data_IF_986841876907
#
_entry.id   IF_986841876907
#
_cell.length_a   1.000
_cell.length_b   1.000
_cell.length_c   1.000
_cell.angle_alpha   90.00
_cell.angle_beta   90.00
_cell.angle_gamma   90.00
#
_symmetry.space_group_name_H-M   'P 1'
#
loop_
_entity.id
_entity.type
_entity.pdbx_description
1 polymer ?
#
# COMPACT_ATOMS: atom_id res chain seq x y z
N UNK A 1 -7.53 25.99 -9.77
CA UNK A 1 -7.05 25.18 -10.29
C UNK A 1 -6.89 24.34 -8.92
N UNK A 2 -7.67 22.92 -9.02
CA UNK A 2 -7.75 22.17 -8.31
C UNK A 2 -6.23 21.32 -8.32
N UNK A 3 -5.48 21.12 -7.36
CA UNK A 3 -4.28 20.45 -6.75
C UNK A 3 -4.25 19.20 -7.36
N UNK A 4 -3.27 18.56 -7.91
CA UNK A 4 -3.39 17.61 -8.76
C UNK A 4 -3.28 16.18 -7.81
N UNK A 5 -3.61 14.89 -8.18
CA UNK A 5 -3.63 13.62 -7.09
C UNK A 5 -2.01 13.38 -7.85
N UNK A 6 -1.37 13.17 -6.61
CA UNK A 6 0.72 13.07 -6.52
C UNK A 6 0.43 11.14 -5.61
N UNK A 7 1.12 10.25 -6.03
CA UNK A 7 1.34 8.93 -5.55
C UNK A 7 2.91 9.27 -5.44
N UNK A 8 3.62 9.39 -4.48
CA UNK A 8 5.18 9.01 -4.22
C UNK A 8 5.12 7.68 -3.79
N UNK A 9 5.52 6.87 -4.87
CA UNK A 9 6.23 5.29 -4.69
C UNK A 9 7.48 4.90 -4.32
N UNK A 10 7.71 4.65 -2.43
CA UNK A 10 8.60 4.36 -2.23
C UNK A 10 8.60 2.75 -2.35
N UNK A 11 10.07 2.42 -2.60
CA UNK A 11 10.90 0.92 -2.94
C UNK A 11 12.39 0.70 -2.20
N UNK A 12 12.56 -0.19 -1.32
CA UNK A 12 13.86 -0.87 -1.17
C UNK A 12 14.36 -1.56 -2.39
N UNK A 13 13.85 -1.88 -3.27
CA UNK A 13 14.32 -2.49 -4.43
C UNK A 13 14.99 -1.48 -5.65
N UNK A 14 16.18 -1.61 -6.17
CA UNK A 14 16.22 -0.50 -7.32
C UNK A 14 15.36 0.01 -8.35
N UNK A 15 13.57 -0.95 -8.49
CA UNK A 15 12.99 -0.25 -9.25
C UNK A 15 11.87 0.07 -8.82
N UNK A 16 10.91 0.69 -8.93
CA UNK A 16 9.39 0.85 -8.57
C UNK A 16 8.83 -0.48 -9.52
N UNK A 17 7.84 -1.31 -8.99
CA UNK A 17 7.57 -2.32 -9.86
C UNK A 17 6.41 -1.53 -11.16
N UNK A 18 6.57 -1.60 -12.52
CA UNK A 18 6.20 -1.34 -13.28
C UNK A 18 4.77 -1.25 -13.49
N UNK A 19 4.22 -2.89 -12.50
CA UNK A 19 2.44 -3.32 -12.22
C UNK A 19 1.90 -1.81 -11.53
N UNK A 20 2.77 -1.73 -10.59
CA UNK A 20 2.11 -0.94 -9.58
C UNK A 20 1.92 0.89 -10.12
N UNK A 21 2.73 1.34 -11.45
CA UNK A 21 2.88 2.81 -11.84
C UNK A 21 1.51 2.43 -12.76
N UNK A 22 1.46 1.18 -13.09
CA UNK A 22 0.45 1.34 -14.13
C UNK A 22 -1.00 1.22 -13.68
N UNK A 23 -1.37 0.59 -12.15
CA UNK A 23 -2.40 0.42 -11.62
C UNK A 23 -2.73 1.61 -10.82
N UNK A 24 -1.61 2.22 -10.35
CA UNK A 24 -1.62 4.41 -9.70
C UNK A 24 -2.30 4.87 -11.12
N UNK A 25 -2.05 4.38 -11.84
CA UNK A 25 -2.47 5.25 -13.04
C UNK A 25 -4.03 5.51 -13.66
N UNK A 26 -4.19 3.75 -13.58
CA UNK A 26 -5.92 3.45 -14.08
C UNK A 26 -6.40 3.83 -12.64
N UNK A 27 -6.22 3.84 -11.84
CA UNK A 27 -6.79 4.34 -10.40
C UNK A 27 -7.47 6.06 -10.49
N UNK A 28 -6.65 6.75 -11.36
CA UNK A 28 -7.23 8.22 -11.58
C UNK A 28 -5.50 9.21 -10.69
N UNK A 29 -4.75 8.54 -10.23
CA UNK A 29 -3.80 9.48 -10.13
C UNK A 29 -3.17 10.16 -11.08
N UNK A 30 -2.87 11.33 -11.16
CA UNK A 30 -2.25 12.51 -12.01
C UNK A 30 -0.19 12.34 -12.38
N UNK A 31 -0.16 11.99 -11.36
CA UNK A 31 1.69 11.93 -11.64
C UNK A 31 1.75 11.05 -10.36
N UNK A 32 2.53 9.75 -10.64
CA UNK A 32 3.03 9.21 -10.05
C UNK A 32 4.85 9.26 -9.81
N UNK A 33 5.38 9.04 -9.23
CA UNK A 33 6.95 9.87 -8.49
C UNK A 33 7.50 8.32 -8.07
N UNK A 34 8.10 7.87 -8.88
CA UNK A 34 8.94 6.60 -8.16
C UNK A 34 9.91 6.57 -7.71
N UNK A 35 10.83 6.45 -6.53
CA UNK A 35 12.21 5.95 -5.32
C UNK A 35 11.74 4.73 -6.14
N UNK A 36 13.02 4.31 -6.09
CA UNK A 36 13.97 2.79 -5.74
C UNK A 36 15.40 3.58 -4.62
N UNK A 37 15.50 2.26 -3.96
CA UNK A 37 16.93 1.97 -2.65
C UNK A 37 16.28 2.84 -1.78
N UNK A 38 15.41 3.21 -1.89
CA UNK A 38 14.41 3.66 -0.59
C UNK A 38 14.49 2.70 1.03
N UNK A 39 15.54 2.89 1.62
CA UNK A 39 15.71 1.85 3.12
C UNK A 39 14.53 2.62 4.43
N UNK A 40 14.80 1.65 4.92
CA UNK A 40 14.00 2.53 6.31
C UNK A 40 13.80 3.55 6.93
N UNK A 41 14.93 4.07 7.14
CA UNK A 41 16.08 4.99 7.72
C UNK A 41 15.52 6.14 7.25
N UNK A 42 15.43 5.99 5.48
CA UNK A 42 14.77 7.09 4.70
C UNK A 42 13.40 7.35 4.42
N UNK A 43 12.66 6.73 5.10
CA UNK A 43 11.33 6.70 4.49
C UNK A 43 10.58 7.66 5.65
N UNK A 44 11.42 8.30 6.65
CA UNK A 44 10.20 8.94 7.96
C UNK A 44 10.68 10.23 6.73
N UNK A 45 11.86 11.11 6.73
CA UNK A 45 12.14 11.73 6.02
C UNK A 45 11.41 12.33 4.79
N UNK A 46 11.26 11.57 4.16
CA UNK A 46 10.81 11.45 2.60
C UNK A 46 9.20 11.82 2.92
N UNK A 47 8.52 10.98 3.79
CA UNK A 47 7.47 11.27 4.17
C UNK A 47 7.10 12.68 4.66
N UNK A 48 7.90 12.87 5.63
CA UNK A 48 7.78 14.77 6.29
C UNK A 48 7.68 15.52 4.70
N UNK A 49 8.35 15.52 3.62
CA UNK A 49 8.72 16.18 2.84
C UNK A 49 7.44 16.01 1.62
N UNK A 50 6.85 14.97 2.16
CA UNK A 50 5.62 15.08 1.34
C UNK A 50 4.34 15.63 1.88
N UNK A 51 4.56 15.79 3.13
CA UNK A 51 3.06 16.30 4.01
C UNK A 51 3.05 18.08 3.67
N UNK A 52 4.38 17.99 4.30
CA UNK A 52 4.50 19.94 4.42
C UNK A 52 4.51 20.71 3.61
N UNK A 53 5.03 20.01 2.32
CA UNK A 53 5.22 20.73 0.77
C UNK A 53 3.80 21.39 0.45
N UNK A 54 2.87 20.67 0.86
CA UNK A 54 1.03 20.97 -0.04
C UNK A 54 0.19 21.27 0.90
N UNK A 55 0.39 21.45 2.45
CA UNK A 55 -0.38 21.96 3.31
C UNK A 55 -2.31 21.10 3.41
N UNK A 56 -2.57 21.61 3.90
CA UNK A 56 -3.64 20.87 4.61
C UNK A 56 -4.95 20.35 3.35
N UNK A 57 -5.24 21.17 2.54
CA UNK A 57 -5.58 20.70 1.14
C UNK A 57 -4.73 19.96 0.38
N UNK A 58 -3.60 19.96 0.51
CA UNK A 58 -3.04 19.23 -0.79
C UNK A 58 -2.59 17.30 -0.15
N UNK A 59 -2.73 17.78 0.95
CA UNK A 59 -2.00 16.27 1.48
C UNK A 59 -3.33 15.18 1.69
N UNK A 60 -4.20 15.46 1.43
CA UNK A 60 -6.22 14.85 0.61
C UNK A 60 -5.64 14.51 -0.41
N UNK A 61 -4.85 15.11 -1.38
CA UNK A 61 -4.37 14.66 -2.99
C UNK A 61 -3.33 14.15 -3.40
N UNK A 62 -2.11 13.39 -1.59
CA UNK A 62 -0.82 13.24 -1.96
C UNK A 62 -1.12 11.79 -1.49
N UNK A 63 -0.73 10.58 -1.60
CA UNK A 63 -0.52 9.63 -1.25
C UNK A 63 0.85 9.03 -1.45
N UNK A 64 1.09 8.06 -0.33
CA UNK A 64 2.33 7.37 -0.55
C UNK A 64 2.12 5.86 -0.84
N UNK A 65 2.70 5.05 -1.58
CA UNK A 65 2.88 3.93 -1.97
C UNK A 65 4.43 3.06 -1.49
N UNK A 66 4.39 1.70 -1.01
CA UNK A 66 5.09 1.30 -0.24
C UNK A 66 5.19 0.03 -1.04
N UNK A 67 5.90 -0.20 -1.74
CA UNK A 67 6.46 -1.38 -2.47
C UNK A 67 6.96 -2.33 -2.09
N UNK A 68 7.95 -3.44 -2.81
CA UNK A 68 9.17 -4.54 -2.51
C UNK A 68 8.65 -5.53 -2.93
N UNK A 69 9.58 -6.58 -1.79
CA UNK A 69 9.24 -8.00 -1.82
C UNK A 69 8.96 -8.26 -0.46
N UNK A 70 9.65 -7.88 0.40
CA UNK A 70 9.54 -8.21 1.87
C UNK A 70 8.75 -7.78 2.42
N UNK A 71 8.06 -8.81 3.11
CA UNK A 71 6.45 -8.20 3.95
C UNK A 71 6.95 -7.93 5.00
N UNK A 72 8.41 -8.23 5.90
CA UNK A 72 8.35 -7.56 7.20
C UNK A 72 8.76 -6.06 6.69
N UNK A 73 9.76 -5.39 5.74
CA UNK A 73 10.33 -4.75 5.79
C UNK A 73 8.88 -3.82 5.28
N UNK A 74 8.40 -3.99 4.19
CA UNK A 74 7.03 -3.07 3.78
C UNK A 74 6.25 -2.64 4.62
N UNK A 75 5.80 -3.50 6.09
CA UNK A 75 5.15 -3.15 7.31
C UNK A 75 6.28 -2.28 8.38
N UNK A 76 7.18 -2.81 8.62
CA UNK A 76 8.17 -1.25 8.97
C UNK A 76 8.05 -0.43 8.48
N UNK A 77 8.83 -0.54 7.04
CA UNK A 77 8.12 1.11 6.47
C UNK A 77 6.81 1.62 6.59
N UNK A 78 6.09 1.03 6.08
CA UNK A 78 4.72 1.53 6.45
C UNK A 78 4.56 2.44 8.20
N UNK A 79 4.72 1.55 9.16
CA UNK A 79 4.59 2.14 10.63
C UNK A 79 5.83 3.49 10.60
N UNK A 80 6.71 3.22 9.67
CA UNK A 80 7.49 4.66 9.83
C UNK A 80 7.28 5.27 9.34
N UNK A 81 6.63 5.29 7.88
CA UNK A 81 6.16 6.28 7.55
C UNK A 81 4.87 6.99 8.34
N UNK A 82 4.03 6.28 8.35
CA UNK A 82 2.89 6.53 9.34
C UNK A 82 3.60 7.60 10.62
N UNK A 83 4.28 6.89 11.50
CA UNK A 83 5.00 7.78 12.56
C UNK A 83 5.56 9.09 12.50
N UNK A 84 6.07 9.32 11.28
CA UNK A 84 6.32 10.58 10.87
C UNK A 84 5.35 11.55 10.18
N UNK A 85 4.20 11.57 10.21
CA UNK A 85 2.77 12.19 9.97
C UNK A 85 2.53 12.96 11.08
N UNK A 86 2.50 14.27 11.00
CA UNK A 86 1.76 14.89 12.07
C UNK A 86 0.64 15.68 11.70
N UNK A 87 -0.37 15.61 12.52
CA UNK A 87 -1.75 16.47 12.61
C UNK A 87 -1.65 17.72 12.41
N UNK A 88 -1.89 18.52 11.53
CA UNK A 88 -3.15 18.12 10.48
C UNK A 88 -2.45 17.62 9.00
N UNK A 89 -1.01 17.39 8.93
CA UNK A 89 -0.40 17.23 7.53
C UNK A 89 -0.01 15.36 7.69
N UNK A 90 -1.41 15.10 7.22
CA UNK A 90 -1.39 13.77 6.85
C UNK A 90 -1.81 12.91 5.37
N UNK A 91 -1.16 12.12 4.73
CA UNK A 91 -1.37 11.64 3.88
C UNK A 91 -1.80 9.99 3.79
N UNK A 92 -2.90 9.35 2.54
CA UNK A 92 -3.08 8.26 2.23
C UNK A 92 -1.55 7.72 2.38
N UNK A 93 -1.23 6.53 2.89
CA UNK A 93 -0.05 5.34 2.90
C UNK A 93 -0.76 4.31 2.62
N UNK A 94 -0.41 3.47 1.91
CA UNK A 94 -0.37 2.14 1.57
C UNK A 94 0.91 1.43 0.84
N UNK A 95 0.51 0.07 1.37
CA UNK A 95 1.83 -0.91 1.20
C UNK A 95 1.05 -2.12 0.65
N UNK A 96 2.19 -2.68 -0.43
CA UNK A 96 1.74 -3.64 -0.64
C UNK A 96 2.94 -4.42 -1.91
N UNK A 97 4.09 -4.62 -0.80
CA UNK A 97 4.82 -5.73 -1.46
C UNK A 97 4.61 -6.61 -1.97
N UNK A 98 4.95 -6.94 -3.62
CA UNK A 98 4.63 -7.96 -4.22
C UNK A 98 2.94 -8.73 -4.92
N UNK A 99 2.35 -7.35 -4.53
CA UNK A 99 0.84 -7.36 -4.71
C UNK A 99 0.33 -8.26 -3.30
N UNK A 100 1.10 -8.51 -2.23
CA UNK A 100 0.70 -9.61 -1.31
C UNK A 100 -1.05 -9.09 -0.37
N UNK A 101 -0.31 -8.29 0.08
CA UNK A 101 -2.08 -7.53 1.11
C UNK A 101 -2.94 -7.42 0.01
N UNK A 102 -2.56 -6.71 -1.04
CA UNK A 102 -4.59 -6.41 -2.45
C UNK A 102 -4.71 -7.62 -2.46
N UNK A 103 -3.72 -8.89 -2.96
CA UNK A 103 -4.01 -10.20 -3.50
C UNK A 103 -4.61 -11.03 -2.23
N UNK A 104 -4.33 -11.43 -1.11
CA UNK A 104 -4.76 -11.47 -0.16
C UNK A 104 -5.98 -11.29 0.50
N UNK A 105 -6.07 -9.71 0.44
CA UNK A 105 -7.47 -9.24 0.84
C UNK A 105 -8.99 -9.57 0.03
N UNK A 106 -8.17 -9.98 -1.37
CA UNK A 106 -8.74 -10.24 -2.65
C UNK A 106 -9.56 -11.53 -2.36
N UNK A 107 -8.77 -12.79 -2.32
CA UNK A 107 -8.97 -13.66 -2.21
C UNK A 107 -9.95 -13.68 -0.99
N UNK A 108 -9.71 -13.48 0.49
CA UNK A 108 -10.66 -13.67 1.43
C UNK A 108 -12.11 -13.42 0.93
N UNK A 109 -11.76 -12.11 0.44
CA UNK A 109 -13.26 -11.07 0.43
C UNK A 109 -14.30 -11.99 -0.85
N UNK A 110 -13.35 -12.62 -1.74
CA UNK A 110 -13.92 -13.32 -2.92
C UNK A 110 -14.39 -15.21 -1.96
N UNK A 111 -13.98 -15.54 -0.89
CA UNK A 111 -14.03 -16.48 -0.52
C UNK A 111 -15.16 -16.54 0.63
N UNK A 112 -15.68 -15.07 1.58
CA UNK A 112 -16.68 -14.79 2.35
C UNK A 112 -17.77 -14.57 1.27
N UNK A 113 -17.58 -14.05 0.52
CA UNK A 113 -18.77 -13.65 -0.81
C UNK A 113 -19.46 -14.91 -1.44
N UNK A 114 -18.37 -15.83 -2.00
CA UNK A 114 -19.06 -17.06 -2.03
C UNK A 114 -19.72 -17.79 -0.99
N UNK A 115 -18.75 -18.31 0.01
CA UNK A 115 -19.98 -18.84 1.48
C UNK A 115 -20.75 -18.31 2.00
N UNK A 116 -21.41 -16.84 2.21
CA UNK A 116 -22.25 -16.39 2.15
C UNK A 116 -23.76 -16.71 1.31
N UNK A 117 -22.48 -16.56 -0.47
CA UNK A 117 -24.25 -17.19 -1.28
C UNK A 117 -24.09 -18.58 -1.56
N UNK A 118 -23.41 -19.43 -1.46
CA UNK A 118 -23.93 -20.71 -1.58
C UNK A 118 -23.96 -21.69 -0.45
N UNK A 119 -23.73 -20.75 1.19
CA UNK A 119 -24.16 -21.77 2.52
C UNK A 119 -24.76 -21.34 3.46
N UNK A 120 -24.84 -19.75 3.00
CA UNK A 120 -25.65 -18.80 4.17
C UNK A 120 -24.31 -18.65 5.34
N UNK A 121 -23.63 -18.59 5.42
CA UNK A 121 -22.26 -18.86 6.36
C UNK A 121 -21.39 -18.03 6.06
N UNK A 122 -20.39 -17.51 7.19
CA UNK A 122 -18.87 -16.74 7.25
C UNK A 122 -18.28 -18.19 7.38
N UNK A 123 -17.02 -17.16 7.52
CA UNK A 123 -15.37 -18.19 8.12
C UNK A 123 -16.31 -18.01 9.74
N UNK A 124 -16.34 -17.88 10.39
CA UNK A 124 -16.63 -17.91 11.66
C UNK A 124 -16.17 -19.43 12.03
N UNK A 125 -15.09 -20.09 12.52
CA UNK A 125 -14.97 -21.81 13.53
C UNK A 125 -15.35 -22.43 11.58
N UNK A 126 -14.46 -22.06 10.78
CA UNK A 126 -14.08 -22.85 9.76
C UNK A 126 -12.97 -23.42 9.84
N UNK A 127 -12.43 -24.28 9.40
CA UNK A 127 -11.20 -25.04 8.93
C UNK A 127 -11.17 -24.13 7.90
N UNK A 128 -9.70 -23.42 7.75
CA UNK A 128 -9.07 -23.12 6.39
C UNK A 128 -7.91 -23.30 5.75
N UNK A 129 -7.47 -23.99 5.00
CA UNK A 129 -6.58 -24.89 4.44
C UNK A 129 -5.79 -23.52 3.18
N UNK A 130 -4.41 -22.52 3.19
CA UNK A 130 -4.21 -22.32 2.14
C UNK A 130 -2.85 -23.21 1.75
N UNK A 131 -3.38 -23.80 0.58
CA UNK A 131 -1.99 -24.41 -0.25
C UNK A 131 -1.46 -23.87 -0.88
N UNK A 132 -0.09 -24.05 -0.89
CA UNK A 132 1.12 -23.20 -0.92
C UNK A 132 1.00 -21.46 -0.32
N UNK A 133 0.51 -21.81 0.66
CA UNK A 133 0.70 -20.69 1.36
C UNK A 133 2.07 -19.92 2.05
N UNK A 134 3.23 -20.37 1.40
CA UNK A 134 4.21 -19.84 2.13
C UNK A 134 5.20 -19.04 1.10
N UNK A 135 4.31 -18.61 -0.23
CA UNK A 135 4.66 -17.21 -0.63
C UNK A 135 4.11 -15.87 -0.05
N UNK A 136 4.35 -14.60 -0.67
CA UNK A 136 3.70 -13.70 -0.11
C UNK A 136 2.49 -13.55 0.40
N UNK A 137 1.90 -13.68 -0.53
CA UNK A 137 0.44 -13.68 -0.50
C UNK A 137 0.19 -14.45 0.29
N UNK A 138 0.45 -16.01 0.50
CA UNK A 138 -0.30 -17.16 0.99
C UNK A 138 0.19 -16.89 2.68
N UNK A 139 1.27 -16.28 3.13
CA UNK A 139 1.59 -16.28 4.64
C UNK A 139 1.18 -15.16 5.29
#
# INVERSE_FOLDING_TARGET
>A
MEKPFILHMFTPGRNVSPFDVNMAYDAGYQAVIPYGDVGLDQLGPLTQDAIFSRGPKGVKRTGIFIGGREIGLAADMLDAARNAMVPPFEVSVFSDPSGAFTTAAAMVACVERQLKKAHGVDLAGRAVLVVGGTGPVGA
#
